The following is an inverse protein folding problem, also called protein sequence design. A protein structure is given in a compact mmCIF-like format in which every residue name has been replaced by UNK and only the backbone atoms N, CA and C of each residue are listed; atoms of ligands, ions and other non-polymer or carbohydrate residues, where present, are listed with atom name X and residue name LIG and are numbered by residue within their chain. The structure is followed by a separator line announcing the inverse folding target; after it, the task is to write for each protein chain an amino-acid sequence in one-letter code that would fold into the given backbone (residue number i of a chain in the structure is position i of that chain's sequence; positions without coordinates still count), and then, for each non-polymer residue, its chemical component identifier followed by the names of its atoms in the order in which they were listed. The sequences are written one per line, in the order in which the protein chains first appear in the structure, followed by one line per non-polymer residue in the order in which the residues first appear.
data_IF_450055759201
#
_entry.id   IF_450055759201
#
_cell.length_a   1.000
_cell.length_b   1.000
_cell.length_c   1.000
_cell.angle_alpha   90.00
_cell.angle_beta   90.00
_cell.angle_gamma   90.00
#
_symmetry.space_group_name_H-M   'P 1'
#
loop_
_entity.id
_entity.type
_entity.pdbx_description
1 polymer ?
#
# COMPACT_ATOMS: atom_id res chain seq x y z
N UNK A 1 -28.25 -39.86 -2.59
CA UNK A 1 -27.85 -39.40 -1.20
C UNK A 1 -26.51 -38.71 -1.72
N UNK A 2 -26.89 -37.06 -1.81
CA UNK A 2 -25.92 -36.31 -2.34
C UNK A 2 -24.64 -36.45 -0.69
N UNK A 3 -23.83 -36.66 -0.46
CA UNK A 3 -23.11 -36.66 0.37
C UNK A 3 -22.94 -34.85 1.12
N UNK A 4 -23.19 -34.76 2.26
CA UNK A 4 -23.08 -33.57 2.77
C UNK A 4 -22.10 -33.21 3.56
N UNK A 5 -20.97 -33.05 2.66
CA UNK A 5 -19.69 -32.41 2.74
C UNK A 5 -19.83 -30.96 3.12
N UNK A 6 -19.92 -31.00 4.84
CA UNK A 6 -19.84 -29.68 5.51
C UNK A 6 -19.31 -28.61 4.57
N UNK A 7 -20.47 -27.82 4.38
CA UNK A 7 -19.77 -26.46 3.66
C UNK A 7 -19.03 -25.70 4.44
N UNK A 8 -17.38 -25.58 3.53
CA UNK A 8 -16.24 -24.45 4.10
C UNK A 8 -17.22 -23.13 4.72
N UNK A 9 -16.57 -22.56 5.94
CA UNK A 9 -17.09 -22.19 6.70
C UNK A 9 -15.87 -20.74 6.20
N UNK A 10 -16.33 -19.84 5.59
CA UNK A 10 -15.56 -18.77 4.90
C UNK A 10 -15.77 -17.32 5.57
N UNK A 11 -14.88 -16.23 5.89
CA UNK A 11 -15.26 -15.16 6.80
C UNK A 11 -14.41 -14.05 6.39
N UNK A 12 -15.70 -13.11 5.98
CA UNK A 12 -14.75 -11.51 5.49
C UNK A 12 -15.36 -11.04 7.14
N UNK A 13 -14.10 -10.45 7.94
CA UNK A 13 -14.24 -9.94 9.08
C UNK A 13 -14.84 -8.52 9.13
N UNK A 14 -14.44 -7.40 7.78
CA UNK A 14 -14.37 -6.21 7.71
C UNK A 14 -14.59 -5.83 6.56
N UNK A 15 -15.93 -5.61 5.92
CA UNK A 15 -16.26 -5.45 5.02
C UNK A 15 -17.23 -3.84 5.16
N UNK A 16 -16.16 -3.00 6.09
CA UNK A 16 -16.52 -1.42 5.90
C UNK A 16 -15.44 -0.31 5.36
N UNK A 17 -15.71 0.03 4.74
CA UNK A 17 -16.71 0.75 3.86
C UNK A 17 -17.17 -0.65 2.89
N UNK A 18 -18.42 -1.00 3.04
CA UNK A 18 -18.68 -2.22 1.84
C UNK A 18 -18.73 -2.19 0.49
N UNK A 19 -17.84 -3.52 0.11
CA UNK A 19 -16.95 -3.52 -1.30
C UNK A 19 -16.75 -4.42 -1.28
N UNK A 20 -17.30 -5.67 -0.65
CA UNK A 20 -17.28 -6.87 -0.92
C UNK A 20 -18.74 -7.84 -1.29
N UNK A 21 -19.73 -7.42 -0.50
CA UNK A 21 -20.98 -7.76 -0.72
C UNK A 21 -22.10 -8.06 -1.89
N UNK A 22 -22.48 -8.37 -2.56
CA UNK A 22 -23.37 -8.54 -3.82
C UNK A 22 -22.57 -7.98 -4.95
N UNK A 23 -21.00 -8.59 -5.17
CA UNK A 23 -20.04 -8.68 -5.94
C UNK A 23 -19.93 -9.47 -6.48
N UNK A 24 -19.09 -9.78 -7.74
CA UNK A 24 -18.72 -11.10 -8.38
C UNK A 24 -18.12 -12.08 -7.76
N UNK A 25 -17.41 -11.10 -6.84
CA UNK A 25 -15.96 -12.25 -5.84
C UNK A 25 -17.03 -12.86 -4.22
N UNK A 26 -18.17 -12.37 -4.08
CA UNK A 26 -19.09 -12.96 -3.33
C UNK A 26 -19.85 -14.09 -3.63
N UNK A 27 -20.41 -13.70 -5.09
CA UNK A 27 -20.93 -14.89 -5.62
C UNK A 27 -20.10 -15.90 -5.82
N UNK A 28 -19.14 -15.70 -6.30
CA UNK A 28 -17.97 -16.62 -5.90
C UNK A 28 -17.45 -17.66 -4.98
N UNK A 29 -17.52 -16.90 -3.86
CA UNK A 29 -17.07 -17.34 -2.62
C UNK A 29 -18.19 -17.99 -2.46
N UNK A 30 -19.48 -17.91 -2.23
CA UNK A 30 -20.74 -18.83 -1.85
C UNK A 30 -21.06 -19.88 -2.68
N UNK A 31 -20.02 -19.69 -4.14
CA UNK A 31 -19.78 -21.26 -4.64
C UNK A 31 -18.90 -22.25 -4.03
N UNK A 32 -18.20 -21.92 -2.97
CA UNK A 32 -17.20 -22.32 -2.46
C UNK A 32 -17.77 -22.61 -1.13
N UNK A 33 -18.59 -22.20 -0.32
CA UNK A 33 -18.97 -22.32 1.35
C UNK A 33 -19.23 -21.82 1.68
N UNK A 34 -19.89 -21.63 2.87
CA UNK A 34 -20.39 -20.60 3.43
C UNK A 34 -20.01 -20.09 4.12
N UNK A 35 -20.44 -18.01 3.93
CA UNK A 35 -19.80 -17.25 3.40
C UNK A 35 -20.97 -16.18 4.60
N UNK A 36 -19.61 -15.69 5.52
CA UNK A 36 -20.12 -14.82 6.83
C UNK A 36 -19.34 -12.80 6.23
N UNK A 37 -20.67 -12.33 6.20
CA UNK A 37 -19.36 -11.16 5.88
C UNK A 37 -20.17 -9.82 7.39
N UNK A 38 -19.30 -9.31 7.78
CA UNK A 38 -18.99 -8.59 8.65
C UNK A 38 -19.03 -7.27 8.29
N UNK A 39 -19.99 -6.41 7.78
CA UNK A 39 -20.47 -4.98 6.86
C UNK A 39 -20.30 -3.99 8.08
N UNK A 40 -19.92 -4.13 9.42
CA UNK A 40 -19.22 -3.21 10.36
C UNK A 40 -17.86 -3.28 10.21
N UNK A 41 -17.39 -2.09 10.71
CA UNK A 41 -16.19 -2.17 11.27
C UNK A 41 -15.97 -2.31 12.80
N UNK A 42 -14.49 -3.28 12.93
CA UNK A 42 -14.06 -3.74 14.29
C UNK A 42 -13.70 -4.66 14.45
N UNK A 43 -12.27 -5.22 13.01
CA UNK A 43 -11.64 -5.93 13.08
C UNK A 43 -10.58 -5.07 13.12
N UNK A 44 -10.22 -4.00 13.48
CA UNK A 44 -9.27 -3.45 14.43
C UNK A 44 -8.81 -3.74 15.73
N UNK A 45 -9.97 -4.12 16.69
CA UNK A 45 -9.76 -4.77 17.70
C UNK A 45 -9.91 -6.34 17.69
N UNK A 46 -8.41 -6.25 18.41
CA UNK A 46 -8.24 -8.45 18.23
C UNK A 46 -9.55 -9.05 19.05
N UNK A 47 -9.76 -8.56 20.08
CA UNK A 47 -11.06 -9.63 20.71
C UNK A 47 -12.27 -9.57 19.14
N UNK A 48 -12.20 -8.29 18.73
CA UNK A 48 -13.51 -8.50 18.31
C UNK A 48 -13.59 -9.22 16.46
N UNK A 49 -12.05 -9.08 16.29
CA UNK A 49 -11.70 -9.55 15.41
C UNK A 49 -11.71 -11.18 15.40
N UNK A 50 -11.50 -12.06 16.65
CA UNK A 50 -11.46 -13.17 17.15
C UNK A 50 -12.77 -13.62 17.51
N UNK A 51 -14.01 -12.66 17.59
CA UNK A 51 -14.94 -13.07 18.03
C UNK A 51 -15.96 -13.81 16.52
N UNK A 52 -15.20 -12.78 15.15
CA UNK A 52 -15.67 -12.81 14.20
C UNK A 52 -15.53 -13.78 13.19
N UNK A 53 -14.03 -14.43 13.37
CA UNK A 53 -13.12 -15.27 12.92
C UNK A 53 -13.24 -17.03 13.34
N UNK A 54 -13.93 -17.20 14.67
CA UNK A 54 -13.37 -18.13 15.66
C UNK A 54 -14.46 -19.57 14.82
N UNK A 55 -15.06 -19.11 13.99
CA UNK A 55 -15.74 -20.54 13.56
C UNK A 55 -14.94 -20.68 11.66
N UNK A 56 -14.52 -20.04 11.39
CA UNK A 56 -13.88 -19.87 10.36
C UNK A 56 -12.68 -20.35 9.78
N UNK A 57 -12.90 -21.55 8.91
CA UNK A 57 -11.83 -22.32 8.58
C UNK A 57 -11.22 -21.34 6.97
N UNK A 58 -11.75 -20.54 6.56
CA UNK A 58 -11.15 -19.49 5.90
C UNK A 58 -11.56 -18.05 6.08
N UNK A 59 -10.43 -17.25 6.10
CA UNK A 59 -10.48 -15.73 6.35
C UNK A 59 -10.39 -14.96 5.01
N UNK A 60 -11.26 -13.88 4.32
CA UNK A 60 -10.48 -12.85 3.25
C UNK A 60 -10.72 -11.97 4.09
N UNK A 61 -9.53 -11.73 4.03
CA UNK A 61 -9.24 -10.26 4.46
C UNK A 61 -8.87 -8.87 3.52
N UNK A 62 -10.16 -8.02 3.45
CA UNK A 62 -9.99 -6.70 3.03
C UNK A 62 -9.67 -5.37 3.28
N UNK A 63 -9.25 -5.83 4.45
CA UNK A 63 -8.79 -4.59 5.43
C UNK A 63 -7.12 -4.26 6.01
N UNK A 64 -6.70 -3.62 5.45
CA UNK A 64 -5.24 -3.81 6.40
C UNK A 64 -5.09 -3.31 8.04
N UNK A 65 -6.57 -2.85 8.21
CA UNK A 65 -6.54 -2.42 9.97
C UNK A 65 -6.69 -3.21 10.32
N UNK A 66 -7.07 -4.47 10.46
CA UNK A 66 -7.27 -6.27 10.67
C UNK A 66 -6.24 -6.57 11.32
N UNK A 67 -5.54 -6.63 12.35
CA UNK A 67 -4.16 -7.23 12.60
C UNK A 67 -4.11 -8.79 13.29
N UNK A 68 -3.70 -9.76 12.42
CA UNK A 68 -3.53 -11.38 12.66
C UNK A 68 -2.27 -11.34 13.38
N UNK A 69 -2.60 -11.64 14.55
CA UNK A 69 -1.13 -11.87 15.95
C UNK A 69 -1.52 -12.73 15.67
N UNK A 70 -0.15 -13.55 16.89
CA UNK A 70 0.18 -14.76 17.56
C UNK A 70 -1.17 -15.00 18.02
N UNK A 71 -1.40 -14.24 18.98
CA UNK A 71 -2.89 -14.13 19.76
C UNK A 71 -3.92 -14.50 19.18
N UNK A 72 -4.41 -13.82 17.65
CA UNK A 72 -5.50 -14.29 17.12
C UNK A 72 -5.43 -15.78 16.54
N UNK A 73 -4.38 -15.92 16.02
CA UNK A 73 -4.07 -17.58 15.64
C UNK A 73 -3.69 -18.74 16.66
N UNK A 74 -3.66 -18.34 17.82
CA UNK A 74 -3.11 -19.23 18.85
C UNK A 74 -4.52 -19.26 19.16
N UNK A 75 -5.96 -18.28 19.22
CA UNK A 75 -7.42 -18.49 19.92
C UNK A 75 -8.14 -18.87 18.80
N UNK A 76 -7.90 -18.99 17.08
CA UNK A 76 -8.40 -19.57 16.04
C UNK A 76 -8.30 -20.51 15.49
N UNK A 77 -8.09 -21.78 16.16
CA UNK A 77 -7.52 -22.62 15.39
C UNK A 77 -7.84 -23.69 14.07
N UNK A 78 -9.33 -23.23 13.87
CA UNK A 78 -9.94 -23.32 12.84
C UNK A 78 -9.56 -22.96 11.84
N UNK A 79 -9.05 -21.72 11.41
CA UNK A 79 -8.14 -21.49 10.54
C UNK A 79 -6.89 -21.95 9.47
N UNK A 80 -7.26 -22.28 8.09
CA UNK A 80 -5.93 -22.80 7.22
C UNK A 80 -5.77 -21.89 6.48
N UNK A 81 -6.53 -21.01 6.29
CA UNK A 81 -5.85 -20.13 5.10
C UNK A 81 -6.36 -18.31 5.45
N UNK A 82 -5.46 -17.70 5.12
CA UNK A 82 -5.81 -16.27 5.12
C UNK A 82 -5.82 -15.85 3.95
N UNK A 83 -6.68 -15.47 3.09
CA UNK A 83 -6.54 -15.17 1.95
C UNK A 83 -6.66 -12.92 2.14
N UNK A 84 -5.40 -12.08 1.29
CA UNK A 84 -5.26 -10.62 1.50
C UNK A 84 -5.86 -10.04 0.27
N UNK A 85 -6.58 -9.41 0.23
CA UNK A 85 -6.41 -8.78 -0.93
C UNK A 85 -6.22 -7.51 -0.41
N UNK A 86 -4.92 -7.23 -1.60
CA UNK A 86 -3.51 -6.44 -1.75
C UNK A 86 -2.43 -6.86 -1.58
N UNK A 87 -1.54 -6.25 -1.79
CA UNK A 87 0.05 -6.58 -1.92
C UNK A 87 0.71 -6.93 -0.57
N UNK A 88 0.46 -5.83 0.50
CA UNK A 88 1.10 -5.80 1.65
C UNK A 88 0.36 -6.73 2.14
N UNK A 89 1.41 -7.34 3.61
CA UNK A 89 1.09 -8.36 4.76
C UNK A 89 1.33 -8.02 5.88
N UNK A 90 1.77 -7.00 6.29
CA UNK A 90 2.50 -6.10 7.19
C UNK A 90 1.57 -5.97 8.68
N UNK A 91 0.29 -6.70 8.57
CA UNK A 91 -0.67 -7.01 9.39
C UNK A 91 -0.86 -8.08 9.45
N UNK A 92 -0.26 -9.26 9.06
CA UNK A 92 -0.23 -10.45 9.80
C UNK A 92 1.44 -11.12 9.87
N UNK A 93 1.03 -11.41 11.15
CA UNK A 93 2.19 -12.11 11.60
C UNK A 93 2.27 -13.67 11.22
N UNK A 94 3.16 -13.27 9.51
CA UNK A 94 3.64 -14.46 8.84
C UNK A 94 4.21 -15.61 9.20
N UNK A 95 4.93 -15.22 10.25
CA UNK A 95 6.04 -16.76 11.30
C UNK A 95 5.08 -17.43 11.96
N UNK A 96 3.91 -16.90 12.56
CA UNK A 96 2.79 -16.97 13.58
C UNK A 96 1.94 -17.60 12.80
N UNK A 97 1.61 -17.35 11.91
CA UNK A 97 0.86 -18.26 10.75
C UNK A 97 1.09 -19.31 10.29
N UNK A 98 2.55 -19.31 9.78
CA UNK A 98 3.61 -20.89 9.70
C UNK A 98 3.30 -21.85 10.65
N UNK A 99 3.70 -21.19 11.62
CA UNK A 99 3.88 -22.16 13.20
C UNK A 99 2.48 -22.80 13.33
N UNK A 100 1.14 -21.94 13.06
CA UNK A 100 0.13 -22.22 13.66
C UNK A 100 -0.89 -23.06 12.33
N UNK A 101 -0.25 -23.38 11.10
CA UNK A 101 -0.53 -24.47 9.88
C UNK A 101 -1.41 -23.33 9.21
N UNK A 102 -1.15 -22.00 9.28
CA UNK A 102 -1.97 -21.45 8.55
C UNK A 102 -1.26 -20.94 7.27
N UNK A 103 -1.82 -20.95 6.05
CA UNK A 103 -1.97 -20.44 4.81
C UNK A 103 -1.66 -19.23 4.44
N UNK A 104 -1.18 -18.48 4.06
CA UNK A 104 -1.54 -16.88 3.96
C UNK A 104 -0.65 -16.73 2.12
N UNK A 105 -1.95 -16.05 1.56
CA UNK A 105 -1.91 -15.29 0.54
C UNK A 105 -2.32 -13.86 0.32
N UNK A 106 -2.17 -13.67 -1.38
CA UNK A 106 -2.64 -12.04 -0.77
C UNK A 106 -2.61 -11.88 -2.70
N UNK A 107 -2.86 -10.63 -3.07
CA UNK A 107 -3.21 -10.47 -4.69
C UNK A 107 -2.38 -9.65 -5.22
N UNK A 108 -0.68 -9.87 -5.73
CA UNK A 108 0.40 -9.17 -5.94
C UNK A 108 -0.31 -8.51 -7.59
N UNK A 109 0.08 -7.51 -7.75
CA UNK A 109 0.13 -6.58 -8.60
C UNK A 109 -1.46 -6.08 -9.08
N UNK A 110 -1.88 -6.61 -8.88
CA UNK A 110 -3.67 -6.12 -8.69
C UNK A 110 -3.71 -4.72 -9.18
N UNK A 111 -2.97 -4.07 -8.04
CA UNK A 111 -3.61 -2.63 -7.68
C UNK A 111 -2.34 -1.81 -8.59
N UNK A 112 -1.26 -2.15 -9.12
CA UNK A 112 -0.39 -1.64 -9.52
C UNK A 112 -0.45 -0.50 -10.31
N UNK A 113 -1.04 -0.35 -11.56
CA UNK A 113 -1.41 0.74 -12.44
C UNK A 113 -2.17 1.71 -11.72
N UNK A 114 -3.28 1.44 -10.74
CA UNK A 114 -4.28 2.46 -9.49
C UNK A 114 -2.72 3.28 -9.21
N UNK A 115 -1.80 2.29 -8.19
CA UNK A 115 -1.02 3.13 -7.78
C UNK A 115 -0.09 4.05 -8.42
N UNK A 116 0.30 3.60 -9.36
CA UNK A 116 1.25 3.82 -9.96
C UNK A 116 0.34 5.62 -11.26
N UNK A 117 -0.52 5.54 -11.16
CA UNK A 117 -1.22 6.38 -11.79
C UNK A 117 -1.62 7.47 -10.39
N UNK A 118 -1.94 6.84 -9.50
CA UNK A 118 -1.80 7.96 -7.91
C UNK A 118 -0.73 8.49 -7.59
N UNK A 119 0.47 7.54 -7.94
CA UNK A 119 1.92 8.29 -7.18
C UNK A 119 2.21 9.71 -8.36
N UNK A 120 2.04 9.53 -9.68
CA UNK A 120 1.82 10.45 -10.70
C UNK A 120 0.99 11.68 -10.55
N UNK A 121 -0.59 11.24 -10.13
CA UNK A 121 -1.59 12.58 -9.42
C UNK A 121 -0.93 13.24 -8.67
N UNK A 122 -0.66 12.58 -7.06
CA UNK A 122 0.27 13.26 -6.12
C UNK A 122 1.21 13.82 -6.35
N UNK A 123 2.59 14.01 -7.34
CA UNK A 123 3.72 14.19 -7.82
C UNK A 123 3.06 15.26 -8.40
N UNK A 124 2.43 15.67 -9.37
CA UNK A 124 1.90 17.05 -10.18
C UNK A 124 1.43 17.70 -9.32
N UNK A 125 0.17 17.14 -8.44
CA UNK A 125 -0.57 17.76 -7.55
C UNK A 125 0.45 18.93 -6.70
N UNK A 126 1.69 18.22 -5.99
CA UNK A 126 2.22 18.62 -5.29
C UNK A 126 3.26 19.65 -5.77
N UNK A 127 3.71 19.13 -7.25
CA UNK A 127 4.55 20.26 -7.57
C UNK A 127 4.13 21.24 -8.45
N UNK A 128 2.70 21.50 -8.93
CA UNK A 128 1.64 22.49 -9.71
C UNK A 128 1.37 23.15 -8.31
N UNK A 129 1.12 22.70 -6.90
CA UNK A 129 0.42 23.31 -5.78
C UNK A 129 -1.31 23.29 -6.19
N UNK A 130 -1.76 22.03 -6.87
CA UNK A 130 -3.32 22.00 -7.06
C UNK A 130 -3.50 22.31 -6.18
N UNK A 131 -4.17 21.28 -5.25
CA UNK A 131 -4.97 21.65 -3.72
C UNK A 131 -4.85 22.82 -3.17
N UNK A 132 -3.90 23.37 -3.10
CA UNK A 132 -3.84 24.60 -2.39
C UNK A 132 -3.90 25.69 -3.11
N UNK A 133 -3.92 25.87 -4.44
CA UNK A 133 -4.60 26.62 -5.44
C UNK A 133 -6.01 26.98 -5.48
N UNK A 134 -6.53 25.69 -5.54
CA UNK A 134 -7.90 25.39 -5.95
C UNK A 134 -8.59 25.72 -4.37
N UNK A 135 -7.82 25.80 -3.16
CA UNK A 135 -8.20 25.89 -2.04
C UNK A 135 -8.94 27.71 -2.21
N UNK A 136 -7.27 28.05 -2.19
CA UNK A 136 -7.17 29.57 -2.19
C UNK A 136 -8.45 30.34 -3.04
N UNK A 137 -8.34 29.60 -4.40
CA UNK A 137 -9.19 30.04 -4.97
C UNK A 137 -10.98 30.16 -4.59
N UNK A 138 -11.35 29.07 -4.06
CA UNK A 138 -12.68 28.97 -3.66
C UNK A 138 -12.66 30.09 -2.49
N UNK A 139 -11.86 30.20 -1.89
CA UNK A 139 -11.96 31.51 -0.67
C UNK A 139 -11.84 32.98 -1.44
N UNK A 140 -11.75 33.14 -2.33
CA UNK A 140 -11.84 33.86 -3.69
C UNK A 140 -10.32 35.32 -3.65
N UNK A 141 -9.30 34.20 -3.69
CA UNK A 141 -8.32 34.61 -4.02
C UNK A 141 -7.75 34.67 -5.31
N UNK A 142 -6.47 35.50 -5.64
CA UNK A 142 -6.27 34.95 -6.89
C UNK A 142 -4.71 35.00 -7.01
N UNK A 143 -3.95 33.82 -6.83
CA UNK A 143 -2.61 33.21 -6.50
C UNK A 143 -2.24 33.64 -7.75
N UNK A 144 -1.31 34.16 -7.73
CA UNK A 144 0.03 33.66 -9.40
C UNK A 144 1.21 33.74 -8.36
N UNK A 145 1.74 32.47 -8.92
CA UNK A 145 3.17 32.24 -8.59
C UNK A 145 3.87 31.40 -9.48
N UNK A 146 5.12 31.03 -9.17
CA UNK A 146 6.38 30.41 -10.46
C UNK A 146 5.76 29.02 -9.66
N UNK A 147 5.39 28.03 -10.73
CA UNK A 147 5.15 26.56 -10.14
C UNK A 147 6.42 25.90 -10.98
N UNK A 148 6.67 24.74 -10.45
CA UNK A 148 7.85 23.71 -10.97
C UNK A 148 7.12 22.25 -12.01
N UNK A 149 8.35 22.76 -12.98
CA UNK A 149 7.67 22.28 -14.15
C UNK A 149 8.88 20.53 -13.36
N UNK A 150 7.69 19.78 -14.24
CA UNK A 150 8.78 18.34 -13.97
C UNK A 150 9.46 17.85 -15.54
N UNK A 151 9.22 18.45 -16.22
CA UNK A 151 9.74 17.75 -17.84
C UNK A 151 11.77 17.91 -17.38
N UNK A 152 12.06 17.64 -17.89
CA UNK A 152 13.84 17.38 -17.78
C UNK A 152 14.23 17.00 -16.40
N UNK A 153 13.55 17.41 -15.34
CA UNK A 153 13.54 17.04 -14.09
C UNK A 153 13.68 15.24 -13.87
N UNK A 154 14.78 15.30 -12.35
CA UNK A 154 15.25 13.68 -12.28
C UNK A 154 14.26 13.67 -11.18
N UNK A 155 13.48 12.03 -11.58
CA UNK A 155 13.24 11.43 -10.47
C UNK A 155 13.88 10.05 -9.56
N UNK A 156 13.95 10.30 -9.02
CA UNK A 156 14.63 8.66 -7.78
C UNK A 156 13.57 8.28 -7.22
N UNK A 157 13.71 6.74 -8.12
CA UNK A 157 12.46 5.51 -7.59
C UNK A 157 12.92 4.61 -6.80
N UNK A 158 12.74 4.65 -5.36
CA UNK A 158 12.94 3.63 -4.67
C UNK A 158 12.14 2.19 -4.46
N UNK A 159 12.63 1.56 -5.07
CA UNK A 159 11.85 0.27 -5.63
C UNK A 159 11.68 0.02 -6.71
N UNK A 160 11.85 -1.05 -7.63
CA UNK A 160 11.33 -1.03 -9.15
C UNK A 160 10.71 -2.70 -8.89
N UNK A 161 9.98 -3.01 -8.18
CA UNK A 161 8.91 -4.07 -8.05
C UNK A 161 7.84 -3.49 -9.32
N UNK A 162 6.42 -4.13 -9.18
CA UNK A 162 5.40 -4.14 -10.01
C UNK A 162 4.77 -2.76 -10.67
N UNK A 163 5.46 -1.65 -9.25
CA UNK A 163 4.37 -0.26 -9.09
C UNK A 163 5.85 0.63 -9.56
N UNK A 164 6.56 0.64 -9.00
CA UNK A 164 8.08 1.36 -9.13
C UNK A 164 8.25 1.13 -10.62
N UNK A 165 8.17 -0.09 -11.43
CA UNK A 165 8.51 0.05 -12.37
C UNK A 165 7.43 0.74 -13.59
N UNK A 166 6.21 0.45 -13.25
CA UNK A 166 5.39 1.59 -13.38
C UNK A 166 5.46 3.18 -13.99
N UNK A 167 5.87 3.27 -12.63
CA UNK A 167 5.74 4.70 -12.04
C UNK A 167 7.16 5.38 -12.82
N UNK A 168 8.27 4.66 -13.17
CA UNK A 168 9.56 4.61 -13.51
C UNK A 168 8.77 5.38 -15.92
N UNK A 169 7.82 4.26 -15.97
CA UNK A 169 7.61 4.39 -17.13
C UNK A 169 6.63 5.32 -17.95
N UNK A 170 5.79 5.71 -16.33
CA UNK A 170 4.95 7.11 -16.24
C UNK A 170 5.77 8.65 -16.57
N UNK A 171 6.46 8.91 -15.80
CA UNK A 171 7.55 9.29 -15.39
C UNK A 171 8.03 9.55 -16.53
N UNK A 172 9.08 8.72 -17.29
CA UNK A 172 9.38 8.89 -18.54
C UNK A 172 8.67 9.59 -19.50
N UNK A 173 7.29 9.08 -19.42
CA UNK A 173 6.32 9.58 -20.85
C UNK A 173 6.20 11.06 -20.47
N UNK A 174 5.99 11.57 -19.55
CA UNK A 174 6.41 13.38 -18.33
C UNK A 174 7.20 13.57 -19.27
N UNK A 175 8.16 12.99 -19.10
CA UNK A 175 9.85 13.61 -20.01
C UNK A 175 10.67 13.97 -18.80
N UNK A 176 10.56 13.59 -17.61
CA UNK A 176 11.42 13.20 -16.36
C UNK A 176 12.54 12.16 -17.11
N UNK A 177 13.10 12.16 -16.00
CA UNK A 177 14.94 11.55 -16.32
C UNK A 177 15.12 10.54 -14.98
N UNK A 178 14.65 9.32 -14.80
CA UNK A 178 14.23 8.14 -14.04
C UNK A 178 15.59 7.79 -13.41
N UNK A 179 16.19 7.88 -12.04
CA UNK A 179 17.16 7.42 -11.50
C UNK A 179 16.49 6.01 -10.62
N UNK A 180 16.97 5.34 -10.62
CA UNK A 180 15.95 4.47 -9.64
C UNK A 180 17.24 3.03 -8.63
N UNK A 181 16.83 2.50 -7.88
CA UNK A 181 17.11 1.98 -6.63
C UNK A 181 16.44 0.82 -6.58
N UNK A 182 17.30 -0.61 -6.27
CA UNK A 182 16.62 -1.94 -6.19
C UNK A 182 17.58 -2.48 -4.64
N UNK A 183 16.37 -2.68 -3.31
CA UNK A 183 17.32 -3.55 -2.13
C UNK A 183 17.89 -4.61 -2.75
N UNK A 184 17.75 -5.24 -3.58
CA UNK A 184 18.23 -6.89 -4.30
C UNK A 184 19.47 -5.96 -5.31
N UNK A 185 20.03 -4.95 -5.38
CA UNK A 185 20.87 -4.60 -6.09
C UNK A 185 20.94 -5.34 -7.33
N UNK A 186 19.74 -4.90 -8.53
CA UNK A 186 19.48 -5.55 -9.92
C UNK A 186 19.48 -4.50 -11.21
N UNK A 187 20.77 -3.80 -11.18
CA UNK A 187 21.05 -2.60 -12.14
C UNK A 187 20.58 -2.85 -13.88
N UNK A 188 20.49 -4.35 -14.29
CA UNK A 188 19.98 -4.29 -15.09
C UNK A 188 18.65 -4.39 -15.07
N UNK A 189 18.26 -4.86 -14.27
CA UNK A 189 16.70 -4.78 -14.16
C UNK A 189 16.12 -3.19 -14.04
N UNK A 190 17.45 -2.34 -13.96
CA UNK A 190 16.56 -1.29 -13.93
C UNK A 190 17.08 -0.25 -14.88
N UNK A 191 17.50 -0.81 -15.94
CA UNK A 191 18.44 -0.77 -16.65
C UNK A 191 17.43 -0.86 -18.18
N UNK A 192 17.06 -2.44 -18.19
CA UNK A 192 16.20 -2.23 -18.63
C UNK A 192 14.17 -1.92 -18.42
N UNK A 193 14.13 -1.30 -17.68
CA UNK A 193 13.54 -0.34 -17.72
C UNK A 193 13.42 1.13 -18.43
N UNK A 194 14.61 0.96 -18.41
CA UNK A 194 14.80 2.76 -19.43
C UNK A 194 15.15 3.57 -18.18
N UNK A 195 15.79 3.21 -17.07
CA UNK A 195 15.93 4.23 -15.96
C UNK A 195 17.65 3.80 -15.50
N UNK A 196 18.30 4.91 -15.14
CA UNK A 196 19.83 4.89 -14.75
C UNK A 196 19.77 4.14 -13.40
N UNK A 197 20.63 3.26 -13.00
CA UNK A 197 20.91 2.80 -11.18
C UNK A 197 21.69 3.71 -11.24
N UNK A 198 21.62 4.08 -9.53
CA UNK A 198 22.10 4.88 -8.72
C UNK A 198 22.06 4.24 -7.50
N UNK A 199 22.83 4.71 -6.50
CA UNK A 199 22.92 4.87 -5.20
C UNK A 199 21.91 5.19 -4.53
N UNK A 200 21.37 5.05 -2.82
CA UNK A 200 20.49 5.74 -2.56
C UNK A 200 21.35 6.94 -2.25
N UNK A 201 22.54 7.31 -2.10
CA UNK A 201 23.47 8.67 -1.85
C UNK A 201 23.31 9.52 -3.24
N UNK A 202 23.14 8.51 -3.77
CA UNK A 202 23.54 9.39 -5.34
C UNK A 202 21.90 9.54 -5.80
N UNK A 203 20.78 8.94 -5.95
CA UNK A 203 19.62 9.32 -5.88
C UNK A 203 19.06 10.91 -4.91
N UNK A 204 19.85 10.43 -3.84
CA UNK A 204 18.64 11.52 -2.39
C UNK A 204 19.66 13.30 -3.11
N UNK A 205 21.01 12.81 -3.32
CA UNK A 205 21.38 14.10 -3.92
C UNK A 205 21.33 14.90 -5.25
N UNK A 206 20.72 14.21 -6.39
CA UNK A 206 20.58 13.94 -7.82
C UNK A 206 19.16 14.31 -7.93
N UNK A 207 18.41 14.15 -6.86
CA UNK A 207 16.72 13.99 -7.88
C UNK A 207 16.12 15.08 -7.38
N UNK A 208 15.42 15.14 -8.14
CA UNK A 208 14.54 16.38 -7.90
C UNK A 208 12.88 15.97 -7.14
N UNK A 209 12.77 14.92 -7.81
CA UNK A 209 11.27 14.15 -7.16
C UNK A 209 11.87 13.25 -6.72
N UNK A 210 11.85 12.43 -5.33
CA UNK A 210 12.11 11.02 -4.92
C UNK A 210 10.68 10.44 -4.59
N UNK A 211 10.80 9.35 -4.65
CA UNK A 211 9.14 8.30 -4.91
C UNK A 211 9.41 7.12 -4.28
N UNK A 212 8.91 6.58 -3.02
CA UNK A 212 8.62 5.24 -2.50
C UNK A 212 7.88 3.99 -3.10
N UNK A 213 8.92 3.40 -3.54
CA UNK A 213 7.86 1.80 -3.76
C UNK A 213 8.38 0.62 -3.30
N UNK A 214 8.68 0.67 -1.78
CA UNK A 214 9.30 -0.28 -1.20
C UNK A 214 8.60 -0.83 -0.27
N UNK A 215 8.70 -2.13 0.10
CA UNK A 215 8.24 -3.39 0.89
C UNK A 215 8.28 -2.24 2.31
N UNK A 216 7.83 -2.58 3.23
CA UNK A 216 8.00 -2.13 4.59
C UNK A 216 8.29 -3.84 5.36
N UNK A 217 9.89 -3.73 5.14
CA UNK A 217 10.05 -4.94 6.54
C UNK A 217 11.78 -4.15 7.23
N UNK A 218 11.46 -4.38 8.01
CA UNK A 218 12.76 -4.66 9.55
C UNK A 218 13.82 -3.80 8.50
N UNK A 219 14.13 -3.74 7.62
CA UNK A 219 15.32 -3.24 7.08
C UNK A 219 14.92 -1.79 6.19
N UNK A 220 13.69 -1.85 6.23
CA UNK A 220 13.44 -0.48 5.25
C UNK A 220 12.55 0.20 6.34
N UNK A 221 12.19 0.34 7.22
CA UNK A 221 11.85 1.03 8.53
C UNK A 221 12.80 1.98 8.51
N UNK A 222 11.82 3.73 8.51
CA UNK A 222 13.17 4.65 8.48
C UNK A 222 13.77 4.39 7.84
N UNK A 223 13.74 4.28 6.42
CA UNK A 223 14.68 4.49 5.16
C UNK A 223 14.85 5.76 4.87
N UNK A 224 14.26 6.69 5.11
CA UNK A 224 14.37 8.21 5.38
C UNK A 224 14.06 8.78 6.33
N UNK A 225 15.35 8.87 6.77
CA UNK A 225 15.25 9.48 7.87
C UNK A 225 16.03 11.24 8.10
N UNK A 226 16.42 11.46 9.41
CA UNK A 226 16.85 12.84 9.33
C UNK A 226 18.35 13.10 8.53
N UNK A 227 19.08 12.49 8.13
CA UNK A 227 20.46 12.48 7.46
C UNK A 227 19.91 12.43 5.84
N UNK A 228 19.08 11.48 5.60
CA UNK A 228 18.55 11.15 4.10
C UNK A 228 17.82 12.22 3.77
N UNK A 229 16.93 12.79 4.43
CA UNK A 229 15.81 14.51 3.75
C UNK A 229 16.91 15.31 4.19
N UNK A 230 18.29 15.16 5.05
CA UNK A 230 18.34 16.62 5.04
C UNK A 230 19.69 16.35 3.54
N UNK A 231 20.13 15.32 3.02
CA UNK A 231 21.25 15.13 1.56
C UNK A 231 20.09 15.61 0.13
N UNK A 232 18.61 15.58 0.54
CA UNK A 232 18.23 15.84 -0.63
C UNK A 232 18.39 17.17 -1.03
N UNK A 233 17.85 17.30 -2.37
CA UNK A 233 17.82 18.91 -2.65
C UNK A 233 16.73 19.89 -1.92
N UNK A 234 17.19 21.27 -1.71
CA UNK A 234 15.83 21.63 -0.99
C UNK A 234 14.70 22.23 -1.96
N UNK A 235 14.96 21.73 -3.30
CA UNK A 235 13.72 22.14 -4.13
C UNK A 235 12.81 20.56 -4.34
N UNK A 236 14.01 19.60 -3.69
CA UNK A 236 13.20 18.39 -3.87
C UNK A 236 11.79 17.93 -3.08
N UNK A 237 10.74 17.15 -3.69
CA UNK A 237 9.45 16.99 -3.75
C UNK A 237 9.52 15.39 -3.02
N UNK A 238 9.31 15.25 -2.18
CA UNK A 238 8.82 13.83 -1.71
C UNK A 238 7.40 13.32 -1.83
N UNK A 239 7.51 11.61 -2.38
CA UNK A 239 6.24 10.91 -2.65
C UNK A 239 6.49 9.77 -2.12
N UNK A 240 5.27 9.34 -1.12
CA UNK A 240 5.02 8.44 -0.48
C UNK A 240 3.50 7.79 -0.50
N UNK A 241 3.74 6.44 -1.93
CA UNK A 241 1.99 6.04 -1.53
C UNK A 241 2.40 4.00 -1.30
N UNK A 242 3.69 4.13 -0.56
CA UNK A 242 3.88 2.62 -0.75
C UNK A 242 3.56 2.39 1.56
N UNK A 243 4.33 3.08 2.31
CA UNK A 243 4.06 2.95 3.64
C UNK A 243 4.67 4.16 4.41
N UNK A 244 3.99 5.14 5.01
CA UNK A 244 4.48 5.80 6.34
C UNK A 244 5.61 5.46 7.24
N UNK A 245 5.77 4.41 7.89
CA UNK A 245 6.85 3.67 8.44
C UNK A 245 8.17 3.62 7.42
N UNK A 246 8.07 3.90 6.03
CA UNK A 246 9.50 3.49 5.03
C UNK A 246 10.15 5.03 5.48
N UNK A 247 9.76 6.38 5.89
CA UNK A 247 10.25 7.63 6.32
C UNK A 247 9.94 7.84 7.75
N UNK A 248 10.81 8.28 8.64
CA UNK A 248 10.83 9.11 10.31
C UNK A 248 10.03 10.27 10.34
N UNK A 249 9.07 9.69 11.16
CA UNK A 249 7.77 10.80 11.12
C UNK A 249 8.52 12.13 11.43
N UNK A 250 9.26 12.18 12.25
CA UNK A 250 9.18 13.46 12.95
C UNK A 250 10.43 14.23 12.43
N UNK A 251 11.34 13.63 11.54
CA UNK A 251 12.08 13.99 10.67
C UNK A 251 11.68 14.76 9.37
N UNK A 252 10.46 13.60 8.82
CA UNK A 252 9.90 14.49 7.84
C UNK A 252 9.25 15.75 8.48
N UNK A 253 8.16 15.67 9.24
CA UNK A 253 8.25 17.00 9.62
C UNK A 253 8.83 18.56 9.66
N UNK A 254 10.38 18.19 10.64
CA UNK A 254 11.20 18.76 10.74
C UNK A 254 11.41 19.06 9.22
N UNK A 255 11.97 18.15 8.23
CA UNK A 255 12.07 18.28 7.18
C UNK A 255 11.31 19.43 6.69
N UNK A 256 10.30 19.20 6.27
CA UNK A 256 8.82 20.19 6.06
C UNK A 256 8.98 21.87 6.32
N UNK A 257 8.90 21.63 7.62
CA UNK A 257 8.64 22.89 8.49
C UNK A 257 10.26 23.93 8.71
N UNK A 258 11.38 23.18 8.37
CA UNK A 258 12.36 23.90 8.18
C UNK A 258 13.00 23.99 6.82
N UNK A 259 12.15 23.99 5.94
CA UNK A 259 12.31 23.88 4.31
C UNK A 259 13.53 23.27 4.01
N UNK A 260 13.75 22.14 4.51
CA UNK A 260 14.99 21.15 4.02
C UNK A 260 14.55 20.30 2.74
N UNK A 261 13.60 20.04 2.49
CA UNK A 261 12.61 20.03 1.52
C UNK A 261 11.72 20.87 1.14
N UNK A 262 11.19 20.34 -0.65
CA UNK A 262 10.17 21.92 -1.15
C UNK A 262 8.86 21.27 -0.30
N UNK A 263 8.76 19.99 -0.65
CA UNK A 263 7.14 19.45 -0.16
C UNK A 263 7.04 17.77 0.15
N UNK A 264 5.78 17.47 0.49
CA UNK A 264 5.60 15.82 0.33
C UNK A 264 4.39 15.65 0.47
N UNK A 265 4.42 14.95 -0.94
CA UNK A 265 2.86 13.83 -1.31
C UNK A 265 2.86 12.74 -0.38
N UNK A 266 1.92 12.61 0.20
CA UNK A 266 1.38 11.33 1.41
C UNK A 266 -0.14 10.77 1.16
N UNK A 267 0.06 9.73 0.56
CA UNK A 267 -1.49 8.81 0.52
C UNK A 267 -1.51 7.76 2.07
N UNK A 268 -0.17 7.95 2.30
CA UNK A 268 0.43 6.60 3.39
C UNK A 268 0.90 7.12 5.12
N UNK A 269 0.40 6.70 6.29
CA UNK A 269 0.73 7.21 7.29
C UNK A 269 1.47 6.44 8.18
N UNK A 270 1.75 6.98 9.62
CA UNK A 270 2.95 6.37 10.64
C UNK A 270 1.16 5.50 11.58
N UNK A 271 0.13 6.52 11.80
CA UNK A 271 -0.64 6.06 12.33
C UNK A 271 -2.08 5.93 11.11
N UNK A 272 -2.81 5.46 10.88
CA UNK A 272 -4.38 5.34 10.40
C UNK A 272 -5.05 5.52 10.59
N UNK A 273 -6.35 6.25 10.86
CA UNK A 273 -6.27 7.64 10.15
C UNK A 273 -5.43 8.60 11.03
N UNK A 274 -4.96 9.46 10.19
CA UNK A 274 -4.31 10.95 10.88
C UNK A 274 -5.51 11.30 12.20
N UNK A 275 -4.75 11.39 13.24
CA UNK A 275 -5.73 12.26 13.99
C UNK A 275 -5.79 13.61 14.00
N UNK A 276 -6.86 13.87 14.49
CA UNK A 276 -6.97 15.73 14.54
C UNK A 276 -6.01 16.78 14.97
N UNK A 277 -5.39 17.55 14.28
CA UNK A 277 -3.91 18.29 15.18
C UNK A 277 -3.04 17.68 14.43
N UNK A 278 -2.45 16.64 13.68
CA UNK A 278 -1.78 16.28 13.10
C UNK A 278 -1.12 17.35 12.52
N UNK A 279 0.35 17.88 12.53
CA UNK A 279 1.05 18.70 12.17
C UNK A 279 1.07 19.23 10.51
N UNK A 280 0.60 17.53 10.12
CA UNK A 280 1.08 17.66 8.40
C UNK A 280 -0.34 18.01 7.80
N UNK A 281 -2.14 18.21 8.59
CA UNK A 281 -2.84 18.49 8.36
C UNK A 281 -2.75 20.34 8.21
N UNK A 282 -1.78 21.08 8.63
CA UNK A 282 -1.45 22.32 8.95
C UNK A 282 -0.53 22.70 8.07
N UNK A 283 0.13 21.80 7.15
CA UNK A 283 1.25 22.21 6.06
C UNK A 283 1.33 22.26 5.17
N UNK A 284 1.18 23.58 4.86
CA UNK A 284 0.95 24.27 2.78
C UNK A 284 1.88 23.09 1.84
N UNK A 285 2.49 22.91 2.44
CA UNK A 285 3.95 22.45 1.25
C UNK A 285 3.53 20.18 1.15
N UNK A 286 2.10 20.31 1.51
CA UNK A 286 1.68 18.92 1.71
C UNK A 286 0.73 18.47 0.80
N UNK A 287 0.66 17.40 0.28
CA UNK A 287 -0.51 17.11 -0.58
C UNK A 287 -0.79 15.13 -0.04
N UNK A 288 -1.83 15.10 0.40
CA UNK A 288 -2.62 14.48 1.49
C UNK A 288 -3.79 13.73 0.51
N UNK A 289 -3.95 12.83 1.10
CA UNK A 289 -4.82 11.49 0.68
C UNK A 289 -5.15 10.13 1.34
N UNK A 290 -6.07 9.61 1.61
CA UNK A 290 -6.47 9.00 2.57
C UNK A 290 -6.04 7.06 2.33
N UNK A 291 -4.99 7.01 2.23
CA UNK A 291 -4.85 5.71 1.57
C UNK A 291 -5.39 4.85 0.43
N UNK A 292 -5.46 6.04 -0.49
CA UNK A 292 -6.92 5.54 -1.09
C UNK A 292 -6.16 4.79 -3.09
N UNK A 293 -4.37 5.27 -3.09
CA UNK A 293 -3.64 4.99 -4.11
C UNK A 293 -4.35 3.78 -4.77
N UNK A 294 -4.93 2.52 -4.05
CA UNK A 294 -5.95 1.40 -4.55
C UNK A 294 -6.64 1.37 -5.10
N UNK A 295 -7.60 2.11 -4.73
CA UNK A 295 -9.04 2.40 -4.83
C UNK A 295 -9.59 2.53 -5.78
N UNK A 296 -9.79 1.85 -6.89
CA UNK A 296 -10.15 1.88 -8.12
C UNK A 296 -11.29 1.05 -8.06
N UNK A 297 -12.64 0.97 -9.07
CA UNK A 297 -13.92 -0.18 -9.53
C UNK A 297 -12.92 -1.22 -10.18
N UNK A 298 -11.57 -1.03 -10.65
CA UNK A 298 -10.92 -2.18 -11.79
C UNK A 298 -10.23 -2.94 -10.28
N UNK A 299 -9.14 -2.18 -9.42
CA UNK A 299 -8.44 -3.11 -8.75
C UNK A 299 -9.42 -3.41 -7.55
N UNK A 300 -10.85 -3.53 -7.39
CA UNK A 300 -11.95 -3.78 -6.34
C UNK A 300 -12.23 -5.30 -7.30
N UNK A 301 -12.83 -4.90 -8.09
CA UNK A 301 -13.29 -6.04 -8.95
C UNK A 301 -12.70 -7.33 -9.02
N UNK A 302 -11.16 -7.07 -9.45
CA UNK A 302 -9.83 -7.83 -9.96
C UNK A 302 -9.28 -8.37 -8.78
N UNK A 303 -9.28 -7.68 -7.96
CA UNK A 303 -8.15 -8.33 -6.54
C UNK A 303 -9.31 -8.49 -6.04
N UNK A 304 -10.27 -8.43 -5.55
CA UNK A 304 -11.20 -9.48 -5.00
C UNK A 304 -11.76 -10.70 -5.05
N UNK A 305 -12.06 -10.70 -6.83
CA UNK A 305 -12.26 -11.97 -7.53
C UNK A 305 -10.39 -12.73 -7.92
N UNK A 306 -9.52 -12.06 -7.46
CA UNK A 306 -8.54 -12.88 -7.06
C UNK A 306 -8.24 -13.67 -5.76
N UNK A 307 -8.51 -12.98 -5.07
CA UNK A 307 -8.74 -13.07 -3.68
C UNK A 307 -9.35 -14.31 -3.22
N UNK A 308 -10.50 -14.56 -3.85
CA UNK A 308 -12.02 -15.79 -4.00
C UNK A 308 -11.06 -16.79 -5.03
N UNK A 309 -10.63 -16.55 -5.83
CA UNK A 309 -9.55 -17.49 -6.65
C UNK A 309 -8.52 -18.38 -5.87
N UNK A 310 -7.42 -17.36 -4.70
CA UNK A 310 -6.50 -18.13 -4.10
C UNK A 310 -7.17 -19.05 -3.22
N UNK A 311 -8.66 -18.75 -2.69
CA UNK A 311 -9.20 -19.64 -2.00
C UNK A 311 -10.03 -20.88 -2.46
N UNK A 312 -10.06 -20.89 -3.43
CA UNK A 312 -10.70 -22.10 -4.69
C UNK A 312 -9.85 -22.97 -4.88
N UNK A 313 -8.30 -22.40 -4.91
CA UNK A 313 -7.19 -22.88 -5.86
C UNK A 313 -6.28 -23.40 -4.09
N UNK A 314 -6.81 -23.26 -3.18
CA UNK A 314 -6.12 -23.79 -1.64
C UNK A 314 -7.06 -24.95 -1.69
N UNK A 315 -8.36 -25.03 -1.79
CA UNK A 315 -9.58 -25.91 -1.60
C UNK A 315 -8.78 -26.80 -2.38
N UNK A 316 -8.45 -26.45 -3.64
CA UNK A 316 -8.38 -27.49 -4.56
C UNK A 316 -7.03 -28.33 -4.54
N UNK A 317 -6.27 -28.11 -3.59
CA UNK A 317 -4.99 -28.20 -2.95
C UNK A 317 -4.08 -27.62 -3.50
N UNK A 318 -3.84 -26.47 -4.56
CA UNK A 318 -3.06 -25.91 -5.17
C UNK A 318 -3.03 -24.49 -5.49
N UNK A 319 -2.52 -23.68 -3.94
CA UNK A 319 -2.35 -22.95 -3.15
C UNK A 319 -1.62 -21.71 -4.13
N UNK A 320 -2.31 -20.68 -4.75
CA UNK A 320 -1.30 -20.22 -5.69
C UNK A 320 -0.95 -18.38 -4.68
N UNK A 321 -0.02 -17.62 -4.91
CA UNK A 321 -0.21 -16.88 -4.69
C UNK A 321 0.47 -16.68 -2.71
N UNK A 322 1.09 -17.35 -2.87
CA UNK A 322 1.66 -18.14 -1.29
C UNK A 322 2.59 -17.05 -0.86
N UNK A 323 2.44 -16.20 0.55
CA UNK A 323 3.51 -15.65 0.87
C UNK A 323 3.79 -16.27 2.34
N UNK A 324 3.28 -16.91 3.11
CA UNK A 324 3.62 -17.87 3.97
C UNK A 324 2.99 -19.48 3.94
N UNK A 325 3.52 -20.43 4.03
CA UNK A 325 3.30 -21.78 3.92
C UNK A 325 3.12 -22.07 4.96
N UNK A 326 2.36 -23.35 5.70
CA UNK A 326 2.16 -24.19 7.16
C UNK A 326 3.93 -24.68 7.16
N UNK A 327 4.91 -24.69 8.14
CA UNK A 327 5.41 -25.23 8.76
C UNK A 327 5.47 -26.76 8.87
N UNK A 328 6.40 -27.14 8.44
CA UNK A 328 6.08 -29.22 8.17
C UNK A 328 6.80 -29.69 9.75
#
# INVERSE_FOLDING_TARGET
MADKRTAVDICVPDDFPSVFEKTAAHEKAKSLGDVRVHAARGADEEAELIRRIDRARIVINIRAHARFTEGVFAACRRIEMVSIWGTGTDNVDLAAAGRHGVTVTNTPGTNASAVAEHTLALMLALARHVPRLDREMREGKWPRELLTQLLGKTVGVFGIGTIGARVVALTKAIGMEPLAWSLRGQPERVEALGARAASKEEILKEADVVTLHLRLVPETRGFLGRRELGSMKRSALLVNTARGALVEREALIEALSAGKIAGAALDVFHDEPLKPGDPLLKSDNVVLSPHNAGQTPEVLRDGLLRAVQNVENFLAGHPTDVVVAPVR
#
